data_IF_528699925060
#
_entry.id   IF_528699925060
#
_cell.length_a   1.000
_cell.length_b   1.000
_cell.length_c   1.000
_cell.angle_alpha   90.00
_cell.angle_beta   90.00
_cell.angle_gamma   90.00
#
_symmetry.space_group_name_H-M   'P 1'
#
loop_
_entity.id
_entity.type
_entity.pdbx_description
1 polymer ?
#
# COMPACT_ATOMS: atom_id res chain seq x y z
N UNK A 1 -9.46 7.06 -12.67
CA UNK A 1 -8.95 5.67 -12.69
C UNK A 1 -8.34 5.22 -11.33
N UNK A 2 -8.22 3.87 -11.08
CA UNK A 2 -8.10 3.35 -9.93
C UNK A 2 -7.51 2.32 -9.84
N UNK A 3 -6.19 2.16 -8.68
CA UNK A 3 -5.61 0.96 -8.74
C UNK A 3 -5.67 0.43 -7.38
N UNK A 4 -5.86 -0.99 -7.77
CA UNK A 4 -6.01 -2.37 -6.23
C UNK A 4 -4.80 -2.07 -6.20
N UNK A 5 -4.02 -2.14 -4.94
CA UNK A 5 -2.68 -2.88 -4.62
C UNK A 5 -3.49 -3.97 -3.80
N UNK A 6 -3.22 -5.48 -4.06
CA UNK A 6 -3.63 -6.67 -2.80
C UNK A 6 -1.89 -6.95 -2.16
N UNK A 7 -1.92 -7.00 -1.07
CA UNK A 7 -0.91 -7.02 0.15
C UNK A 7 -1.02 -8.81 -0.12
N UNK A 8 -0.42 -9.87 -1.05
CA UNK A 8 -0.44 -11.18 -1.29
C UNK A 8 0.48 -11.57 0.36
N UNK A 9 1.33 -10.96 0.82
CA UNK A 9 2.18 -10.99 1.48
C UNK A 9 2.79 -9.39 2.48
N UNK A 10 2.55 -9.44 3.06
CA UNK A 10 3.26 -8.06 3.75
C UNK A 10 3.53 -8.27 5.53
N UNK A 11 4.81 -8.38 5.26
CA UNK A 11 5.34 -9.12 6.59
C UNK A 11 6.28 -7.42 6.90
N UNK A 12 5.67 -6.49 7.83
CA UNK A 12 6.89 -5.11 8.65
C UNK A 12 6.83 -5.68 9.88
N UNK A 13 7.83 -4.56 10.37
CA UNK A 13 8.31 -4.59 11.68
C UNK A 13 7.12 -3.46 12.41
N UNK A 14 6.60 -3.92 13.39
CA UNK A 14 4.96 -3.05 14.12
C UNK A 14 5.11 -2.09 14.37
N UNK A 15 4.30 -1.53 14.14
CA UNK A 15 4.06 0.24 14.59
C UNK A 15 4.55 0.39 16.33
N UNK A 16 5.10 1.64 16.61
CA UNK A 16 5.03 1.58 17.86
C UNK A 16 4.08 1.89 18.98
N UNK A 17 3.76 2.48 20.16
CA UNK A 17 2.93 1.96 21.35
C UNK A 17 1.62 3.40 20.43
N UNK A 18 2.39 4.22 19.87
CA UNK A 18 1.54 5.30 19.26
C UNK A 18 0.71 4.87 18.03
N UNK A 19 0.94 3.93 17.37
CA UNK A 19 0.62 3.28 16.40
C UNK A 19 1.26 4.49 14.91
N UNK A 20 2.61 4.33 15.21
CA UNK A 20 3.55 4.79 13.98
C UNK A 20 4.49 4.44 13.60
N UNK A 21 4.72 4.35 12.59
CA UNK A 21 5.42 3.38 11.85
C UNK A 21 6.86 3.60 11.26
N UNK A 22 7.82 3.64 12.58
CA UNK A 22 8.79 4.14 12.61
C UNK A 22 10.30 3.37 11.89
N UNK A 23 10.29 2.20 12.29
CA UNK A 23 11.19 1.04 11.93
C UNK A 23 11.15 1.10 10.54
N UNK A 24 9.47 0.41 10.29
CA UNK A 24 9.34 -0.10 8.71
C UNK A 24 8.29 0.93 8.42
N UNK A 25 8.44 1.31 6.64
CA UNK A 25 7.12 2.07 6.47
C UNK A 25 7.14 1.84 4.85
N UNK A 26 5.39 1.55 4.54
CA UNK A 26 5.01 1.45 3.35
C UNK A 26 4.51 2.51 2.96
N UNK A 27 4.85 3.34 1.97
CA UNK A 27 4.37 4.80 1.81
C UNK A 27 3.82 4.48 0.22
N UNK A 28 2.64 4.81 -0.34
CA UNK A 28 2.30 4.96 -1.81
C UNK A 28 1.92 6.71 -1.96
N UNK A 29 2.70 6.92 -3.04
CA UNK A 29 2.85 8.60 -3.08
C UNK A 29 2.15 8.67 -4.73
N UNK A 30 1.92 10.25 -5.42
CA UNK A 30 1.27 10.49 -6.71
C UNK A 30 0.01 10.18 -6.97
N UNK A 31 -0.52 9.39 -6.16
CA UNK A 31 -2.37 9.40 -6.49
C UNK A 31 -2.85 10.22 -5.65
N UNK A 32 -4.21 11.09 -6.33
CA UNK A 32 -5.17 11.51 -5.77
C UNK A 32 -5.71 11.48 -4.22
N UNK A 33 -5.29 10.18 -3.91
CA UNK A 33 -5.71 9.45 -2.36
C UNK A 33 -4.77 9.63 -1.28
N UNK A 34 -5.15 10.14 -0.46
CA UNK A 34 -4.43 10.08 1.02
C UNK A 34 -4.21 8.64 1.60
N UNK A 35 -3.32 7.85 1.17
CA UNK A 35 -3.18 6.43 1.65
C UNK A 35 -2.18 6.48 2.86
N UNK A 36 -2.74 6.21 4.12
CA UNK A 36 -1.77 6.35 5.57
C UNK A 36 -0.56 5.61 5.32
N UNK A 37 0.27 5.77 6.40
CA UNK A 37 1.60 4.99 5.96
C UNK A 37 1.30 3.54 6.54
N UNK A 38 1.97 2.34 5.97
CA UNK A 38 1.45 1.05 6.41
C UNK A 38 2.62 0.29 6.86
N UNK A 39 2.41 -0.14 8.26
CA UNK A 39 3.29 -0.81 8.72
C UNK A 39 2.71 -1.93 9.25
N UNK A 40 3.88 -3.32 10.12
CA UNK A 40 2.76 -4.47 10.60
C UNK A 40 2.65 -5.37 9.66
N UNK A 41 2.01 -6.06 10.06
CA UNK A 41 0.78 -7.23 9.51
C UNK A 41 0.11 -7.34 8.26
N UNK A 42 0.35 -7.17 7.21
CA UNK A 42 -0.87 -6.78 6.32
C UNK A 42 -1.24 -7.87 5.49
N UNK A 43 -0.37 -9.28 5.09
CA UNK A 43 -0.68 -9.95 4.63
C UNK A 43 -2.82 -10.18 4.41
N UNK A 44 -2.87 -10.49 3.36
CA UNK A 44 -4.74 -10.76 2.95
C UNK A 44 -5.34 -9.71 2.29
N UNK A 45 -4.52 -8.19 2.89
CA UNK A 45 -5.52 -7.14 2.79
C UNK A 45 -4.99 -6.03 1.73
N UNK A 46 -5.50 -5.24 1.21
CA UNK A 46 -5.87 -3.95 -0.10
C UNK A 46 -6.49 -2.89 0.30
N UNK A 47 -5.67 -2.35 -0.63
CA UNK A 47 -6.03 -0.38 -0.78
C UNK A 47 -6.51 -0.29 -2.48
N UNK A 48 -7.32 0.78 -2.21
CA UNK A 48 -7.56 1.59 -3.56
C UNK A 48 -7.09 2.80 -3.23
N UNK A 49 -5.99 3.21 -4.55
CA UNK A 49 -5.11 4.37 -4.79
C UNK A 49 -5.81 4.78 -5.99
N UNK A 50 -6.47 5.96 -6.31
CA UNK A 50 -7.15 6.99 -6.83
C UNK A 50 -5.85 7.54 -7.62
N UNK A 51 -6.43 7.72 -9.01
CA UNK A 51 -5.21 8.47 -9.84
C UNK A 51 -5.61 9.33 -10.97
N UNK A 52 -5.48 10.71 -11.18
CA UNK A 52 -6.01 11.13 -11.79
C UNK A 52 -5.07 10.68 -13.55
N UNK A 53 -4.14 10.70 -13.77
CA UNK A 53 -3.37 10.22 -14.82
C UNK A 53 -2.43 11.79 -15.15
N UNK A 54 -2.42 12.15 -13.85
CA UNK A 54 -0.68 13.64 -14.00
C UNK A 54 0.22 13.07 -13.23
N UNK A 55 0.22 12.04 -12.37
CA UNK A 55 1.76 11.45 -11.88
C UNK A 55 1.50 10.16 -11.87
N UNK A 56 2.93 9.68 -11.80
CA UNK A 56 2.89 8.40 -11.44
C UNK A 56 2.63 7.72 -9.70
N UNK A 57 2.26 6.22 -9.88
CA UNK A 57 1.82 6.16 -8.34
C UNK A 57 3.15 5.31 -8.17
N UNK A 58 3.71 5.70 -6.76
CA UNK A 58 5.17 5.46 -6.16
C UNK A 58 4.57 4.51 -5.02
N UNK A 59 5.14 3.17 -5.27
CA UNK A 59 5.11 2.64 -3.91
C UNK A 59 6.70 2.64 -3.29
N UNK A 60 7.02 3.03 -2.17
CA UNK A 60 8.12 2.81 -1.35
C UNK A 60 8.03 2.51 -0.21
N UNK A 61 8.85 1.65 0.41
CA UNK A 61 9.28 0.58 1.17
C UNK A 61 10.55 1.03 1.90
N UNK A 62 10.26 1.49 2.76
CA UNK A 62 11.92 2.05 3.94
C UNK A 62 11.72 1.12 5.15
N UNK A 63 12.85 0.98 5.20
CA UNK A 63 13.25 -0.26 5.97
C UNK A 63 14.33 0.35 7.27
N UNK A 64 14.65 -0.32 8.30
CA UNK A 64 15.97 0.54 9.38
C UNK A 64 15.98 -1.08 10.25
N UNK A 65 17.07 -0.78 10.60
CA UNK A 65 17.77 -1.85 12.04
C UNK A 65 17.81 -3.33 11.23
N UNK A 66 18.27 -4.20 12.04
CA UNK A 66 18.73 -5.44 12.05
C UNK A 66 17.71 -6.46 12.10
N UNK A 67 17.22 -6.46 12.19
CA UNK A 67 16.73 -8.01 13.02
C UNK A 67 14.72 -7.81 12.54
N UNK A 68 14.24 -7.82 11.31
CA UNK A 68 13.08 -7.98 11.41
C UNK A 68 12.88 -8.85 9.95
N UNK A 69 11.99 -10.35 10.48
CA UNK A 69 12.16 -10.84 9.37
C UNK A 69 11.07 -10.25 7.96
N UNK A 70 11.49 -10.00 7.52
CA UNK A 70 10.48 -8.55 6.59
C UNK A 70 9.91 -9.44 5.32
N UNK A 71 8.90 -9.63 4.98
CA UNK A 71 8.48 -10.12 3.74
C UNK A 71 7.37 -9.15 2.81
N UNK A 72 7.45 -8.98 1.51
CA UNK A 72 6.45 -8.14 0.73
C UNK A 72 6.16 -9.11 -0.32
N UNK A 73 4.90 -8.90 -0.87
CA UNK A 73 4.69 -9.40 -2.40
C UNK A 73 3.06 -8.71 -2.55
N UNK A 74 3.40 -7.54 -3.26
CA UNK A 74 2.25 -6.61 -3.67
C UNK A 74 1.44 -7.30 -5.34
N UNK A 75 0.05 -7.48 -5.08
CA UNK A 75 -0.54 -7.74 -6.77
C UNK A 75 -1.25 -6.33 -6.82
N UNK A 76 -0.76 -5.86 -8.26
CA UNK A 76 -0.98 -4.31 -8.68
C UNK A 76 -2.13 -4.46 -9.65
N UNK A 77 -3.14 -3.99 -9.55
CA UNK A 77 -4.42 -3.94 -11.08
C UNK A 77 -4.91 -2.38 -10.96
N UNK A 78 -4.81 -2.27 -12.09
CA UNK A 78 -5.28 -0.97 -12.77
C UNK A 78 -6.67 -1.63 -12.98
N UNK A 79 -7.64 -0.42 -12.67
CA UNK A 79 -8.83 -0.80 -13.20
C UNK A 79 -9.75 1.04 -13.81
N UNK A 80 -9.89 0.14 -15.36
CA UNK A 80 -10.38 1.14 -16.38
C UNK A 80 -11.42 1.70 -15.74
N UNK A 81 -11.67 2.92 -16.19
CA UNK A 81 -13.15 3.79 -15.80
C UNK A 81 -14.01 3.07 -16.44
N UNK A 82 -14.15 2.20 -17.36
CA UNK A 82 -15.33 2.04 -18.03
C UNK A 82 -15.62 0.04 -17.43
N UNK A 83 -15.29 -0.07 -16.34
CA UNK A 83 -15.54 -1.45 -15.55
C UNK A 83 -16.62 -1.14 -15.13
N UNK A 84 -18.22 -2.10 -15.41
CA UNK A 84 -19.27 -1.67 -15.26
C UNK A 84 -19.64 -2.62 -13.91
N UNK A 85 -18.81 -2.80 -12.69
CA UNK A 85 -18.93 -3.89 -11.90
C UNK A 85 -19.71 -2.60 -10.64
N UNK A 86 -19.33 -2.12 -10.81
CA UNK A 86 -20.76 -1.05 -10.05
C UNK A 86 -21.94 -1.71 -9.99
N UNK A 87 -22.27 -3.03 -9.95
CA UNK A 87 -23.28 -3.30 -9.74
C UNK A 87 -24.28 -2.77 -8.77
N UNK A 88 -25.46 -2.07 -9.64
CA UNK A 88 -26.72 -1.83 -9.12
C UNK A 88 -27.23 -2.68 -8.13
#
# INVERSE_FOLDING_TARGET
MKVRLDFLSLTLAQPNDNGTCVTDALIVTGGASNVPVICGENSGQHIYVNFNGASDIVISISTSGALASRAWNIKVAQIGCNCPTRGT
#
